data_IF_052132897343
#
_entry.id   IF_052132897343
#
_cell.length_a   1.000
_cell.length_b   1.000
_cell.length_c   1.000
_cell.angle_alpha   90.00
_cell.angle_beta   90.00
_cell.angle_gamma   90.00
#
_symmetry.space_group_name_H-M   'P 1'
#
loop_
_entity.id
_entity.type
_entity.pdbx_description
1 polymer ?
#
# COMPACT_ATOMS: atom_id res chain seq x y z
N UNK A 1 -8.64 10.05 44.53
CA UNK A 1 -8.37 10.21 43.21
C UNK A 1 -8.11 11.88 42.77
N UNK A 2 -7.08 12.42 42.63
CA UNK A 2 -7.51 13.74 41.99
C UNK A 2 -8.50 14.23 40.71
N UNK A 3 -8.73 14.72 41.23
CA UNK A 3 -10.60 14.20 39.93
C UNK A 3 -9.94 15.00 38.74
N UNK A 4 -9.79 14.69 37.04
CA UNK A 4 -9.87 14.94 35.84
C UNK A 4 -10.72 16.12 35.89
N UNK A 5 -10.24 17.69 35.97
CA UNK A 5 -11.01 18.60 36.06
C UNK A 5 -10.82 19.22 34.20
N UNK A 6 -11.89 19.41 33.37
CA UNK A 6 -11.98 19.50 32.03
C UNK A 6 -10.38 20.37 31.56
N UNK A 7 -10.30 21.44 32.69
CA UNK A 7 -9.01 22.58 32.61
C UNK A 7 -7.80 21.84 32.84
N UNK A 8 -7.27 20.61 33.80
CA UNK A 8 -6.17 19.59 33.64
C UNK A 8 -6.05 18.89 32.11
N UNK A 9 -7.14 18.25 31.99
CA UNK A 9 -7.50 17.80 30.75
C UNK A 9 -6.62 18.61 29.55
N UNK A 10 -7.48 19.72 29.01
CA UNK A 10 -6.73 20.98 28.10
C UNK A 10 -5.17 21.19 28.30
N UNK A 11 -5.41 21.60 29.41
CA UNK A 11 -3.69 21.87 30.11
C UNK A 11 -2.13 21.16 29.60
N UNK A 12 -3.13 19.68 29.79
CA UNK A 12 -2.41 18.21 29.54
C UNK A 12 -2.18 18.31 27.82
N UNK A 13 -3.41 18.19 27.07
CA UNK A 13 -3.26 18.45 25.68
C UNK A 13 -2.33 19.11 25.08
N UNK A 14 -2.67 20.52 25.41
CA UNK A 14 -1.71 21.94 24.99
C UNK A 14 -0.31 21.37 25.06
N UNK A 15 0.02 21.23 26.36
CA UNK A 15 1.00 21.10 26.83
C UNK A 15 2.20 19.63 25.74
N UNK A 16 1.33 18.47 25.45
CA UNK A 16 1.71 17.66 24.22
C UNK A 16 1.74 18.25 23.14
N UNK A 17 0.60 19.08 22.38
CA UNK A 17 0.26 19.99 21.57
C UNK A 17 1.60 20.63 20.80
N UNK A 18 1.93 21.57 21.87
CA UNK A 18 3.28 22.62 21.67
C UNK A 18 4.49 21.99 21.80
N UNK A 19 4.99 20.97 22.36
CA UNK A 19 5.96 19.87 22.32
C UNK A 19 6.16 18.86 21.42
N UNK A 20 4.99 19.02 20.23
CA UNK A 20 5.29 17.70 19.09
C UNK A 20 6.42 18.66 18.36
N UNK A 21 7.26 17.69 18.12
CA UNK A 21 8.36 18.43 16.92
C UNK A 21 7.56 19.04 15.78
N UNK A 22 8.18 20.09 15.39
CA UNK A 22 6.87 20.64 14.48
C UNK A 22 7.60 20.29 13.00
N UNK A 23 7.04 19.83 12.23
CA UNK A 23 7.40 18.99 10.80
C UNK A 23 8.62 19.35 10.35
N UNK A 24 9.31 20.55 10.73
CA UNK A 24 10.82 20.89 10.26
C UNK A 24 11.68 20.46 11.18
N UNK A 25 11.62 19.82 12.68
CA UNK A 25 12.54 19.45 13.18
C UNK A 25 12.36 17.35 13.17
N UNK A 26 11.38 16.87 12.23
CA UNK A 26 11.64 15.43 11.77
C UNK A 26 12.30 15.45 10.62
N UNK A 27 13.66 16.20 10.38
CA UNK A 27 14.20 15.84 9.63
C UNK A 27 14.58 14.82 8.31
N UNK A 28 13.58 15.17 7.58
CA UNK A 28 13.20 13.80 6.76
C UNK A 28 14.11 13.18 6.19
N UNK A 29 14.99 14.09 5.80
CA UNK A 29 16.00 13.42 5.09
C UNK A 29 17.22 12.85 5.37
N UNK A 30 17.21 12.91 6.81
CA UNK A 30 18.32 12.42 7.90
C UNK A 30 17.87 11.50 8.77
N UNK A 31 16.52 11.48 8.75
CA UNK A 31 16.13 10.19 9.35
C UNK A 31 15.70 8.66 8.57
N UNK A 32 16.22 7.97 9.28
CA UNK A 32 16.12 6.77 8.59
C UNK A 32 14.79 5.93 8.12
N UNK A 33 14.34 5.83 7.24
CA UNK A 33 12.79 5.28 6.56
C UNK A 33 12.65 4.12 7.53
N UNK A 34 11.13 4.02 7.59
CA UNK A 34 10.97 3.18 8.51
C UNK A 34 10.76 1.71 7.52
N UNK A 35 11.26 0.60 8.27
CA UNK A 35 11.19 -0.41 7.43
C UNK A 35 10.39 -1.05 6.62
N UNK A 36 10.29 -0.75 5.07
CA UNK A 36 8.54 -1.43 4.61
C UNK A 36 8.63 -3.07 5.05
N UNK A 37 7.03 -3.12 4.94
CA UNK A 37 7.23 -4.80 5.49
C UNK A 37 6.64 -5.10 4.07
N UNK A 38 7.85 -5.84 3.42
CA UNK A 38 7.76 -6.61 2.42
C UNK A 38 6.51 -7.87 1.95
N UNK A 39 6.13 -8.55 2.87
CA UNK A 39 5.19 -9.92 2.90
C UNK A 39 3.53 -9.08 2.22
N UNK A 40 3.36 -7.78 2.77
CA UNK A 40 2.14 -7.29 2.84
C UNK A 40 2.15 -6.83 1.22
N UNK A 41 3.27 -6.34 1.03
CA UNK A 41 3.02 -6.30 -0.84
C UNK A 41 3.11 -7.16 -1.79
N UNK A 42 3.61 -8.16 -1.30
CA UNK A 42 3.38 -9.82 -1.85
C UNK A 42 2.66 -10.00 -2.44
N UNK A 43 2.33 -9.95 -0.80
CA UNK A 43 0.48 -10.71 -1.16
C UNK A 43 -0.83 -9.71 -1.67
N UNK A 44 -0.24 -8.54 -1.92
CA UNK A 44 -1.19 -7.40 -2.38
C UNK A 44 -1.23 -8.01 -4.07
N UNK A 45 -0.26 -7.72 -4.46
CA UNK A 45 0.11 -7.88 -5.90
C UNK A 45 -0.04 -9.46 -6.20
N UNK A 46 0.33 -10.27 -5.01
CA UNK A 46 -0.48 -11.79 -5.73
C UNK A 46 -1.80 -11.51 -5.72
N UNK A 47 -2.87 -10.97 -4.79
CA UNK A 47 -4.18 -11.02 -5.49
C UNK A 47 -4.69 -9.90 -6.68
N UNK A 48 -3.89 -9.21 -6.84
CA UNK A 48 -3.95 -8.20 -7.48
C UNK A 48 -3.80 -9.64 -9.23
N UNK A 49 -2.85 -10.06 -9.25
CA UNK A 49 -2.12 -10.93 -10.44
C UNK A 49 -3.35 -11.98 -10.64
N UNK A 50 -3.81 -12.15 -9.23
CA UNK A 50 -5.12 -13.80 -9.92
C UNK A 50 -6.04 -13.37 -10.45
N UNK A 51 -6.20 -11.41 -10.81
CA UNK A 51 -7.18 -11.09 -12.06
C UNK A 51 -6.93 -10.61 -12.87
N UNK A 52 -5.67 -10.19 -13.09
CA UNK A 52 -4.54 -9.62 -14.43
C UNK A 52 -4.12 -10.41 -14.88
N UNK A 53 -3.69 -11.60 -14.47
CA UNK A 53 -2.81 -12.67 -15.23
C UNK A 53 -3.88 -13.55 -16.27
N UNK A 54 -5.08 -13.73 -15.89
CA UNK A 54 -5.71 -14.71 -17.07
C UNK A 54 -6.13 -13.02 -18.30
N UNK A 55 -6.25 -12.11 -17.40
CA UNK A 55 -6.80 -10.88 -18.93
C UNK A 55 -5.89 -10.65 -19.81
N UNK A 56 -3.92 -10.94 -18.95
CA UNK A 56 -3.69 -10.81 -20.11
C UNK A 56 -2.85 -11.92 -20.53
N UNK A 57 -3.23 -13.30 -20.36
CA UNK A 57 -3.25 -14.05 -20.80
C UNK A 57 -4.22 -14.04 -22.18
N UNK A 58 -5.50 -14.30 -22.15
CA UNK A 58 -6.49 -14.09 -23.14
C UNK A 58 -5.59 -12.69 -24.20
N UNK A 59 -5.42 -11.67 -23.68
CA UNK A 59 -5.57 -10.48 -24.63
C UNK A 59 -4.03 -10.60 -25.23
N UNK A 60 -2.96 -11.19 -25.06
CA UNK A 60 -1.99 -11.73 -25.36
C UNK A 60 -1.80 -12.74 -26.07
N UNK A 61 -2.03 -14.00 -25.63
CA UNK A 61 -2.44 -15.29 -25.93
C UNK A 61 -3.37 -15.74 -27.12
N UNK A 62 -4.00 -14.77 -27.51
CA UNK A 62 -5.37 -14.87 -27.89
C UNK A 62 -4.84 -15.57 -29.67
N UNK A 63 -3.88 -14.68 -29.99
CA UNK A 63 -3.18 -15.07 -31.95
C UNK A 63 -2.60 -16.73 -31.82
N UNK A 64 -1.88 -17.20 -30.82
CA UNK A 64 -1.74 -18.77 -30.28
C UNK A 64 -2.67 -18.98 -30.67
N UNK A 65 -3.63 -19.06 -29.71
CA UNK A 65 -4.98 -19.80 -29.88
C UNK A 65 -5.74 -19.66 -31.16
N UNK A 66 -5.85 -18.94 -31.88
CA UNK A 66 -6.66 -18.56 -33.04
C UNK A 66 -5.67 -19.43 -34.05
N UNK A 67 -4.25 -19.13 -34.09
CA UNK A 67 -3.87 -19.88 -35.11
C UNK A 67 -3.53 -21.42 -34.90
N UNK A 68 -3.71 -22.05 -34.05
CA UNK A 68 -4.03 -23.37 -33.42
C UNK A 68 -5.02 -23.96 -33.60
N UNK A 69 -6.09 -23.28 -33.67
CA UNK A 69 -7.43 -23.51 -34.22
C UNK A 69 -7.55 -23.60 -35.89
N UNK A 70 -7.40 -22.38 -36.80
CA UNK A 70 -6.84 -22.30 -37.51
C UNK A 70 -6.31 -23.58 -38.50
N UNK A 71 -4.93 -23.49 -37.87
CA UNK A 71 -4.05 -24.78 -38.67
C UNK A 71 -5.25 -26.25 -38.36
N UNK A 72 -5.62 -26.43 -37.32
CA UNK A 72 -6.74 -27.74 -37.32
C UNK A 72 -7.81 -27.68 -38.48
N UNK A 73 -8.38 -26.40 -38.71
CA UNK A 73 -9.60 -25.98 -39.82
C UNK A 73 -8.90 -26.10 -40.93
N UNK A 74 -7.86 -26.17 -41.65
CA UNK A 74 -7.05 -25.91 -42.87
C UNK A 74 -6.74 -24.84 -43.11
N UNK A 75 -7.22 -23.56 -42.57
CA UNK A 75 -6.97 -22.48 -42.86
C UNK A 75 -5.65 -21.88 -42.72
#
# INVERSE_FOLDING_TARGET
MPSSTPIRGFMRSATRYLTEPHPHGRHPATMTPHRHYTPYYASRIGRTAIWYGPAAVILLGWPLGAASVLNKVGI
#
